data_IF_679337182342
#
_entry.id   IF_679337182342
#
_cell.length_a   1.000
_cell.length_b   1.000
_cell.length_c   1.000
_cell.angle_alpha   90.00
_cell.angle_beta   90.00
_cell.angle_gamma   90.00
#
_symmetry.space_group_name_H-M   'P 1'
#
loop_
_entity.id
_entity.type
_entity.pdbx_description
1 polymer ?
#
# COMPACT_ATOMS: atom_id res chain seq x y z
N UNK A 1 5.73 -11.80 13.90
CA UNK A 1 6.08 -11.49 12.16
C UNK A 1 7.78 -11.45 11.87
N UNK A 2 7.99 -9.87 11.82
CA UNK A 2 9.17 -9.49 11.35
C UNK A 2 10.49 -10.10 12.19
N UNK A 3 10.06 -10.59 13.20
CA UNK A 3 11.39 -10.97 14.36
C UNK A 3 11.64 -12.81 13.86
N UNK A 4 10.79 -13.52 13.63
CA UNK A 4 10.26 -14.69 12.78
C UNK A 4 10.98 -14.76 11.54
N UNK A 5 10.79 -14.16 10.76
CA UNK A 5 11.36 -13.65 9.54
C UNK A 5 13.14 -13.06 9.38
N UNK A 6 13.05 -11.92 10.19
CA UNK A 6 14.42 -12.25 10.22
C UNK A 6 15.65 -13.16 10.72
N UNK A 7 15.07 -13.84 12.17
CA UNK A 7 15.52 -15.41 12.12
C UNK A 7 16.02 -16.01 11.12
N UNK A 8 14.81 -16.78 10.35
CA UNK A 8 14.87 -17.31 9.34
C UNK A 8 16.17 -16.77 8.25
N UNK A 9 15.74 -15.78 7.85
CA UNK A 9 16.47 -14.84 6.78
C UNK A 9 17.98 -15.16 7.35
N UNK A 10 18.56 -14.88 8.53
CA UNK A 10 19.73 -14.65 9.16
C UNK A 10 19.93 -15.95 9.08
N UNK A 11 19.50 -17.14 9.52
CA UNK A 11 19.98 -19.05 9.46
C UNK A 11 19.97 -19.41 8.02
N UNK A 12 19.50 -18.57 6.93
CA UNK A 12 19.61 -19.06 5.45
C UNK A 12 20.49 -18.35 4.68
N UNK A 13 21.38 -17.35 5.19
CA UNK A 13 21.71 -16.43 4.47
C UNK A 13 21.40 -15.69 3.08
N UNK A 14 19.89 -14.94 2.97
CA UNK A 14 19.96 -15.38 1.98
C UNK A 14 19.84 -13.63 1.65
N UNK A 15 20.92 -13.50 0.86
CA UNK A 15 20.79 -12.53 -0.27
C UNK A 15 19.99 -11.50 -1.00
N UNK A 16 19.83 -10.56 -0.81
CA UNK A 16 18.82 -10.34 -2.20
C UNK A 16 19.48 -10.50 -3.49
N UNK A 17 18.21 -10.94 -4.22
CA UNK A 17 18.77 -11.34 -5.58
C UNK A 17 17.34 -11.07 -6.95
N UNK A 18 18.07 -9.91 -7.49
CA UNK A 18 17.61 -9.39 -8.18
C UNK A 18 16.30 -10.24 -9.39
N UNK A 19 15.15 -10.02 -9.16
CA UNK A 19 13.92 -10.82 -10.21
C UNK A 19 13.26 -11.51 -9.29
N UNK A 20 14.01 -12.28 -8.33
CA UNK A 20 13.25 -12.97 -7.34
C UNK A 20 12.87 -12.07 -5.17
N UNK A 21 11.69 -12.27 -5.21
CA UNK A 21 11.36 -11.48 -4.07
C UNK A 21 11.78 -12.38 -2.83
N UNK A 22 11.75 -11.77 -1.90
CA UNK A 22 12.80 -12.50 -0.59
C UNK A 22 12.03 -13.23 0.14
N UNK A 23 10.68 -12.84 0.28
CA UNK A 23 10.14 -13.95 0.62
C UNK A 23 9.51 -15.40 0.03
N UNK A 24 9.33 -15.16 -1.86
CA UNK A 24 9.78 -16.67 -2.66
C UNK A 24 11.20 -17.25 -2.12
N UNK A 25 12.39 -16.13 -1.94
CA UNK A 25 13.52 -17.39 -1.84
C UNK A 25 13.74 -17.77 -0.40
N UNK A 26 12.93 -17.29 0.30
CA UNK A 26 12.97 -17.98 1.63
C UNK A 26 11.55 -19.22 1.83
N UNK A 27 10.76 -19.07 0.94
CA UNK A 27 10.03 -20.24 0.75
C UNK A 27 10.78 -21.70 -0.33
N UNK A 28 11.30 -21.25 -0.53
CA UNK A 28 12.33 -21.63 -1.29
C UNK A 28 13.43 -22.36 -0.78
N UNK A 29 13.81 -21.73 -0.04
CA UNK A 29 15.02 -22.36 0.94
C UNK A 29 14.24 -23.23 2.36
N UNK A 30 13.40 -22.99 2.43
CA UNK A 30 12.18 -23.71 3.65
C UNK A 30 11.77 -25.27 3.16
N UNK A 31 10.51 -24.73 2.08
CA UNK A 31 10.16 -25.99 1.79
C UNK A 31 10.76 -26.01 0.51
N UNK A 32 11.87 -25.81 -0.35
CA UNK A 32 12.45 -26.66 -1.67
C UNK A 32 11.29 -25.79 -2.68
N UNK A 33 11.56 -26.21 -4.02
CA UNK A 33 11.03 -26.12 -5.50
C UNK A 33 9.62 -26.81 -5.41
N UNK A 34 8.66 -27.23 -4.57
CA UNK A 34 7.78 -27.94 -4.42
C UNK A 34 6.40 -26.92 -4.71
N UNK A 35 5.32 -28.25 -4.77
CA UNK A 35 3.86 -27.55 -4.95
C UNK A 35 3.56 -26.58 -3.45
N UNK A 36 4.31 -27.22 -2.77
CA UNK A 36 3.97 -25.87 -1.49
C UNK A 36 4.42 -24.48 -1.67
N UNK A 37 5.54 -24.03 -2.39
CA UNK A 37 6.06 -22.78 -3.00
C UNK A 37 4.84 -22.07 -3.71
N UNK A 38 4.58 -23.08 -4.85
CA UNK A 38 3.45 -22.09 -5.79
C UNK A 38 2.07 -22.16 -4.80
N UNK A 39 2.00 -22.77 -3.64
CA UNK A 39 0.73 -22.04 -2.76
C UNK A 39 0.83 -21.06 -1.64
N UNK A 40 2.79 -20.77 -1.71
CA UNK A 40 3.10 -19.49 -0.87
C UNK A 40 2.87 -18.18 -1.93
N UNK A 41 3.60 -18.78 -2.91
CA UNK A 41 2.90 -17.35 -4.21
C UNK A 41 1.73 -16.83 -4.24
N UNK A 42 0.83 -18.30 -4.17
CA UNK A 42 -0.41 -17.86 -4.68
C UNK A 42 -1.15 -17.13 -4.03
N UNK A 43 -0.91 -17.64 -2.71
CA UNK A 43 -0.88 -16.81 -2.04
C UNK A 43 -0.97 -15.10 -1.51
N UNK A 44 0.35 -15.35 -1.70
CA UNK A 44 1.22 -13.92 -1.75
C UNK A 44 0.63 -12.87 -2.83
N UNK A 45 0.20 -13.38 -3.89
CA UNK A 45 -0.35 -12.69 -4.86
C UNK A 45 -1.45 -12.67 -4.62
N UNK A 46 -2.35 -13.09 -4.20
CA UNK A 46 -3.80 -12.71 -3.71
C UNK A 46 -3.90 -11.80 -2.45
N UNK A 47 -3.45 -11.78 -1.32
CA UNK A 47 -2.44 -10.57 -0.36
C UNK A 47 -2.71 -9.29 -1.12
N UNK A 48 -1.38 -9.24 -1.96
CA UNK A 48 -1.47 -8.17 -2.06
C UNK A 48 -2.58 -7.57 -3.57
N UNK A 49 -3.34 -8.79 -4.02
CA UNK A 49 -4.54 -8.02 -4.85
C UNK A 49 -5.54 -7.71 -3.92
N UNK A 50 -6.05 -8.22 -2.95
CA UNK A 50 -6.64 -7.38 -1.95
C UNK A 50 -6.32 -6.23 -1.07
N UNK A 51 -4.69 -5.99 -0.45
CA UNK A 51 -4.45 -4.99 -0.56
C UNK A 51 -5.10 -3.81 -1.48
N UNK A 52 -4.70 -4.19 -2.71
CA UNK A 52 -4.65 -2.96 -4.02
C UNK A 52 -6.17 -2.77 -3.79
N UNK A 53 -6.92 -3.79 -3.35
CA UNK A 53 -8.45 -3.53 -3.72
C UNK A 53 -8.96 -2.51 -2.48
N UNK A 54 -8.58 -3.13 -1.43
CA UNK A 54 -9.07 -2.04 -0.19
C UNK A 54 -8.44 -0.54 -0.92
N UNK A 55 -7.25 -0.24 -0.64
CA UNK A 55 -6.90 0.90 -1.37
C UNK A 55 -7.76 1.47 -2.17
N UNK A 56 -8.56 0.90 -3.15
CA UNK A 56 -8.84 2.09 -4.00
C UNK A 56 -10.76 1.92 -3.23
N UNK A 57 -10.93 1.16 -2.21
CA UNK A 57 -12.22 1.21 -1.94
C UNK A 57 -11.99 2.27 -0.64
N UNK A 58 -10.76 2.61 -0.13
CA UNK A 58 -10.70 3.27 1.46
C UNK A 58 -10.02 5.09 0.87
N UNK A 59 -9.20 5.63 -0.25
CA UNK A 59 -9.04 6.12 -0.45
C UNK A 59 -10.03 7.33 -1.27
N UNK A 60 -11.26 6.58 -1.66
CA UNK A 60 -12.03 8.14 -1.93
C UNK A 60 -13.06 8.43 -1.00
N UNK A 61 -13.57 7.51 0.04
CA UNK A 61 -14.00 7.78 1.70
C UNK A 61 -12.73 8.89 2.15
N UNK A 62 -11.74 8.92 2.08
CA UNK A 62 -10.71 9.87 2.93
C UNK A 62 -10.46 11.32 2.02
N UNK A 63 -10.58 10.93 1.37
CA UNK A 63 -10.52 12.54 0.38
C UNK A 63 -11.77 13.24 0.11
N UNK A 64 -13.11 12.74 0.58
CA UNK A 64 -14.54 13.49 0.66
C UNK A 64 -14.41 14.40 2.30
N UNK A 65 -13.18 14.01 2.70
CA UNK A 65 -13.45 14.61 4.06
C UNK A 65 -12.79 16.10 3.68
N UNK A 66 -11.94 16.56 3.29
CA UNK A 66 -10.97 17.88 2.69
C UNK A 66 -11.98 18.09 1.70
N UNK A 67 -12.73 17.40 0.82
CA UNK A 67 -13.74 18.18 -0.15
C UNK A 67 -14.75 18.79 0.42
N UNK A 68 -15.46 18.27 1.74
CA UNK A 68 -16.39 19.17 2.42
C UNK A 68 -15.84 20.46 2.93
N UNK A 69 -14.76 20.33 3.54
CA UNK A 69 -13.88 21.53 3.84
C UNK A 69 -13.49 22.31 2.82
N UNK A 70 -13.77 22.18 1.86
CA UNK A 70 -13.85 23.53 0.39
C UNK A 70 -12.17 23.46 0.09
N UNK A 71 -11.41 22.36 0.60
CA UNK A 71 -9.88 22.41 0.28
C UNK A 71 -9.92 21.83 -1.19
N UNK A 72 -10.67 20.95 -1.77
CA UNK A 72 -10.84 20.14 -2.76
C UNK A 72 -11.70 20.69 -3.80
N UNK A 73 -11.98 20.66 -4.88
CA UNK A 73 -13.03 21.02 -5.89
C UNK A 73 -14.64 20.31 -5.84
N UNK A 74 -15.29 20.61 -5.35
CA UNK A 74 -16.69 20.24 -5.45
C UNK A 74 -16.95 18.87 -5.40
N UNK A 75 -16.09 18.57 -7.27
CA UNK A 75 -16.66 17.48 -8.03
C UNK A 75 -16.29 16.00 -7.23
N UNK A 76 -15.22 15.95 -6.21
CA UNK A 76 -14.84 14.79 -5.34
C UNK A 76 -16.30 14.53 -3.91
N UNK A 77 -16.91 16.03 -3.69
CA UNK A 77 -17.58 15.76 -2.70
C UNK A 77 -19.15 15.28 -3.11
N UNK A 78 -19.33 15.46 -5.07
CA UNK A 78 -20.52 15.07 -5.70
C UNK A 78 -20.97 13.45 -5.43
N UNK A 79 -21.69 13.30 -4.50
CA UNK A 79 -21.91 11.94 -4.69
C UNK A 79 -23.05 11.74 -6.03
N UNK A 80 -22.73 10.85 -6.50
CA UNK A 80 -23.56 9.85 -7.29
C UNK A 80 -24.28 8.88 -6.83
N UNK A 81 -25.49 8.41 -7.47
CA UNK A 81 -26.63 7.92 -7.16
C UNK A 81 -26.60 6.32 -6.57
N UNK A 82 -25.17 6.46 -6.22
CA UNK A 82 -24.73 4.54 -6.32
C UNK A 82 -23.44 4.44 -5.19
N UNK A 83 -23.42 5.18 -4.27
CA UNK A 83 -22.70 5.64 -3.42
C UNK A 83 -20.81 4.92 -4.03
N UNK A 84 -21.18 5.32 -5.14
CA UNK A 84 -19.50 5.15 -5.80
C UNK A 84 -18.82 6.84 -5.90
N UNK A 85 -17.95 7.14 -5.36
CA UNK A 85 -17.00 8.14 -5.69
C UNK A 85 -16.55 7.65 -7.19
N UNK A 86 -17.51 7.99 -8.08
CA UNK A 86 -16.89 7.42 -9.70
C UNK A 86 -15.73 8.60 -9.60
N UNK A 87 -15.40 9.71 -9.63
CA UNK A 87 -14.23 10.66 -9.53
C UNK A 87 -13.28 10.48 -9.06
N UNK A 88 -13.58 10.24 -7.90
CA UNK A 88 -12.31 9.79 -6.53
C UNK A 88 -11.31 8.64 -7.27
N UNK A 89 -12.09 7.72 -7.49
CA UNK A 89 -11.66 6.06 -8.04
C UNK A 89 -10.87 6.91 -9.35
N UNK A 90 -11.65 7.31 -10.26
CA UNK A 90 -10.81 7.62 -11.90
C UNK A 90 -9.80 8.19 -11.42
N UNK A 91 -10.03 9.15 -10.58
CA UNK A 91 -8.55 9.95 -10.43
C UNK A 91 -7.57 9.13 -9.68
N UNK A 92 -7.80 8.50 -8.95
CA UNK A 92 -6.60 7.72 -8.39
C UNK A 92 -6.47 6.49 -9.23
N UNK A 93 -7.07 5.88 -10.11
CA UNK A 93 -6.39 5.17 -11.29
C UNK A 93 -5.42 6.01 -12.40
N UNK A 94 -6.22 7.24 -12.71
CA UNK A 94 -5.13 8.02 -13.27
C UNK A 94 -3.85 7.92 -12.70
N UNK A 95 -3.65 8.27 -11.11
CA UNK A 95 -2.51 8.82 -10.41
C UNK A 95 -1.48 7.67 -10.57
N UNK A 96 -1.87 6.28 -10.42
CA UNK A 96 -1.37 5.25 -10.15
C UNK A 96 -1.16 4.73 -11.36
N UNK A 97 -1.78 5.12 -12.30
CA UNK A 97 -1.15 5.17 -13.65
C UNK A 97 -0.31 5.26 -14.43
N UNK A 98 0.03 6.56 -13.91
CA UNK A 98 1.51 7.43 -13.75
C UNK A 98 1.91 7.36 -13.42
N UNK A 99 2.29 6.59 -11.82
CA UNK A 99 3.32 6.37 -11.17
C UNK A 99 4.27 5.15 -11.60
N UNK A 100 2.95 4.27 -12.16
CA UNK A 100 3.51 3.00 -12.81
C UNK A 100 4.28 3.20 -14.02
N UNK A 101 3.93 4.15 -14.56
CA UNK A 101 4.65 4.39 -15.77
C UNK A 101 5.73 5.01 -15.66
N UNK A 102 6.18 6.31 -14.97
CA UNK A 102 7.56 6.60 -14.22
C UNK A 102 8.04 5.71 -13.85
N UNK A 103 7.78 4.75 -12.76
CA UNK A 103 8.43 4.21 -11.95
C UNK A 103 8.83 2.69 -12.80
N UNK A 104 8.11 2.35 -13.97
CA UNK A 104 8.73 1.46 -14.71
C UNK A 104 7.87 -0.15 -13.77
N UNK A 105 7.68 0.01 -12.38
CA UNK A 105 6.79 -0.90 -12.09
C UNK A 105 8.17 -1.22 -11.01
N UNK A 106 9.35 -0.54 -10.92
CA UNK A 106 10.70 -0.92 -9.98
C UNK A 106 9.60 -0.53 -8.88
N UNK A 107 10.03 -1.65 -7.36
CA UNK A 107 9.46 -1.80 -6.32
C UNK A 107 10.59 -0.56 -5.28
N UNK A 108 11.75 -0.46 -5.88
CA UNK A 108 12.72 0.20 -5.23
C UNK A 108 12.61 1.62 -5.05
N UNK A 109 11.98 2.08 -6.08
CA UNK A 109 11.58 3.39 -6.18
C UNK A 109 9.93 3.56 -5.65
N UNK A 110 9.19 3.07 -6.41
CA UNK A 110 7.65 2.95 -5.42
C UNK A 110 7.70 2.35 -3.73
N UNK A 111 8.49 2.32 -3.08
CA UNK A 111 8.33 1.58 -1.29
C UNK A 111 8.74 3.14 -0.73
N UNK A 112 9.53 3.76 -1.33
CA UNK A 112 10.04 5.05 -0.47
C UNK A 112 8.99 5.98 -0.68
N UNK A 113 8.62 6.23 -1.90
CA UNK A 113 7.86 7.08 -2.43
C UNK A 113 6.24 6.81 -1.20
N UNK A 114 5.86 5.84 -1.23
CA UNK A 114 4.92 5.26 -0.58
C UNK A 114 5.22 5.39 1.46
N UNK A 115 6.42 5.38 1.53
CA UNK A 115 6.44 5.35 2.75
C UNK A 115 6.49 7.00 3.77
N UNK A 116 6.93 7.81 2.51
CA UNK A 116 7.00 9.12 2.61
C UNK A 116 5.46 9.57 3.19
N UNK A 117 4.54 9.24 2.04
CA UNK A 117 3.08 9.84 1.99
C UNK A 117 2.62 9.23 3.57
N UNK A 118 2.91 7.92 3.94
CA UNK A 118 2.85 7.19 5.19
C UNK A 118 3.05 8.32 6.11
N UNK A 119 4.18 8.33 6.58
CA UNK A 119 4.46 9.23 7.23
C UNK A 119 4.58 10.22 7.38
N UNK A 120 4.32 11.18 6.48
CA UNK A 120 3.65 12.44 6.47
C UNK A 120 2.17 12.16 7.05
N UNK A 121 1.64 11.43 6.59
CA UNK A 121 -0.44 11.26 7.06
C UNK A 121 -0.10 10.94 8.59
N UNK A 122 1.01 9.86 9.37
CA UNK A 122 1.08 9.50 10.53
C UNK A 122 1.45 10.83 11.55
N UNK A 123 2.65 11.58 10.99
CA UNK A 123 3.04 12.99 11.64
C UNK A 123 2.13 13.83 11.87
N UNK A 124 1.14 14.22 10.82
CA UNK A 124 0.12 15.01 10.91
C UNK A 124 -1.10 14.74 11.86
N UNK A 125 -1.17 13.51 11.67
CA UNK A 125 -2.41 13.03 12.86
C UNK A 125 -2.08 12.67 13.96
N UNK A 126 -0.83 12.95 14.28
CA UNK A 126 0.17 12.78 15.80
C UNK A 126 0.17 13.96 16.38
N UNK A 127 0.79 14.91 15.53
CA UNK A 127 0.48 16.22 15.97
C UNK A 127 -1.00 16.97 16.19
N UNK A 128 -2.02 16.56 15.21
CA UNK A 128 -3.09 16.81 15.07
C UNK A 128 -3.85 16.13 16.71
N UNK A 129 -3.49 15.09 17.10
CA UNK A 129 -3.58 14.32 18.33
C UNK A 129 -3.12 15.29 20.12
N UNK A 130 -2.15 15.48 19.81
CA UNK A 130 -1.21 16.29 20.78
C UNK A 130 -1.65 17.83 20.65
N UNK A 131 -2.00 18.30 19.78
CA UNK A 131 -2.58 19.75 19.96
C UNK A 131 -3.64 19.50 20.45
N UNK A 132 -4.93 18.76 20.02
CA UNK A 132 -6.38 18.46 20.64
C UNK A 132 -6.13 18.28 22.12
N UNK A 133 -5.53 17.62 22.30
CA UNK A 133 -5.18 17.20 23.94
C UNK A 133 -4.65 18.10 25.03
N UNK A 134 -3.70 18.80 24.16
CA UNK A 134 -3.39 20.37 24.58
C UNK A 134 -4.08 21.57 25.16
N UNK A 135 -5.48 21.77 24.07
CA UNK A 135 -6.28 22.70 23.88
C UNK A 135 -7.93 21.99 25.26
N UNK A 136 -8.04 20.75 25.38
CA UNK A 136 -8.08 20.52 26.53
C UNK A 136 -7.37 20.81 27.98
#
# INVERSE_FOLDING_TARGET
MLIGLSVLISRFHLQPVEGVTVLAQLADASLGHNWAFYVVQFATMILLALSANTSFGGLPVLLKLPARDNYLPHVFALKADRQVHRHGVLTLAGVVAALLVFSGGDTNTLVPLFAIGVFIGFTIAQVGMVRHWRAE
#
